data_IF_248632896819
#
_entry.id   IF_248632896819
#
_cell.length_a   1.000
_cell.length_b   1.000
_cell.length_c   1.000
_cell.angle_alpha   90.00
_cell.angle_beta   90.00
_cell.angle_gamma   90.00
#
_symmetry.space_group_name_H-M   'P 1'
#
loop_
_entity.id
_entity.type
_entity.pdbx_description
1 polymer ?
#
# COMPACT_ATOMS: atom_id res chain seq x y z
N UNK A 1 -2.73 64.10 21.53
CA UNK A 1 -3.68 64.52 20.78
C UNK A 1 -4.10 66.10 20.72
N UNK A 2 -4.13 66.66 21.89
CA UNK A 2 -4.63 67.83 22.03
C UNK A 2 -3.69 69.20 22.29
N UNK A 3 -2.40 68.85 22.32
CA UNK A 3 -1.73 69.89 22.21
C UNK A 3 -1.20 69.94 21.00
N UNK A 4 -1.12 69.14 20.02
CA UNK A 4 -0.77 69.10 18.55
C UNK A 4 -2.15 70.02 18.01
N UNK A 5 -3.27 69.63 17.93
CA UNK A 5 -4.02 70.18 17.37
C UNK A 5 -4.57 71.66 17.53
N UNK A 6 -4.11 72.22 18.97
CA UNK A 6 -4.42 73.16 19.79
C UNK A 6 -3.54 74.15 18.79
N UNK A 7 -1.82 73.47 18.67
CA UNK A 7 -0.75 73.98 18.03
C UNK A 7 -1.13 74.47 16.61
N UNK A 8 -1.44 73.53 15.95
CA UNK A 8 -1.89 73.47 14.56
C UNK A 8 -3.24 74.61 14.25
N UNK A 9 -3.89 74.89 15.04
CA UNK A 9 -5.13 76.06 15.14
C UNK A 9 -4.64 77.37 15.21
N UNK A 10 -3.33 77.78 16.80
CA UNK A 10 -2.68 78.80 16.93
C UNK A 10 -1.96 79.35 15.44
N UNK A 11 -1.34 78.24 14.76
CA UNK A 11 -0.59 78.58 13.22
C UNK A 11 -1.86 78.74 12.03
N UNK A 12 -2.60 77.92 12.22
CA UNK A 12 -3.69 78.17 11.20
C UNK A 12 -4.39 80.17 10.84
N UNK A 13 -4.30 80.78 12.47
CA UNK A 13 -4.85 81.98 12.49
C UNK A 13 -4.20 82.75 12.13
N UNK A 14 -3.12 82.45 11.86
CA UNK A 14 -1.78 83.49 12.02
C UNK A 14 -1.37 83.68 10.22
N UNK A 15 -1.69 82.63 9.23
CA UNK A 15 -1.97 82.52 7.80
C UNK A 15 -2.84 82.79 7.27
N UNK A 16 -2.56 84.26 6.20
CA UNK A 16 -2.88 85.18 5.42
C UNK A 16 -4.33 84.20 4.54
N UNK A 17 -5.43 84.71 4.52
CA UNK A 17 -6.28 83.95 3.61
C UNK A 17 -5.81 83.10 2.01
N UNK A 18 -4.64 83.76 1.06
CA UNK A 18 -4.25 83.10 0.47
C UNK A 18 -3.40 82.03 0.73
N UNK A 19 -2.75 81.52 2.04
CA UNK A 19 -2.04 80.82 2.04
C UNK A 19 -2.65 79.60 2.86
N UNK A 20 -4.13 79.75 3.43
CA UNK A 20 -5.08 78.79 3.68
C UNK A 20 -5.74 77.92 2.53
N UNK A 21 -5.94 78.76 1.74
CA UNK A 21 -6.60 77.90 0.85
C UNK A 21 -5.29 77.54 -0.44
N UNK A 22 -3.90 78.10 -0.44
CA UNK A 22 -3.05 76.96 -0.97
C UNK A 22 -2.51 75.67 -0.24
N UNK A 23 -2.87 76.02 1.40
CA UNK A 23 -2.98 74.54 2.33
C UNK A 23 -3.76 73.97 2.39
N UNK A 24 -4.62 74.11 2.18
CA UNK A 24 -6.39 73.37 2.01
C UNK A 24 -6.30 72.47 0.59
N UNK A 25 -5.43 73.24 -0.41
CA UNK A 25 -5.39 72.32 -1.76
C UNK A 25 -3.80 71.50 -1.77
N UNK A 26 -2.98 71.67 -1.01
CA UNK A 26 -1.73 70.87 -0.68
C UNK A 26 -2.63 69.85 -0.10
N UNK A 27 -3.32 70.25 1.17
CA UNK A 27 -4.05 68.65 1.76
C UNK A 27 -4.72 68.11 1.22
N UNK A 28 -5.62 68.37 0.32
CA UNK A 28 -6.59 67.62 -0.96
C UNK A 28 -5.74 66.68 -1.68
N UNK A 29 -4.45 67.25 -2.34
CA UNK A 29 -3.82 66.86 -3.33
C UNK A 29 -2.86 65.87 -2.63
N UNK A 30 -2.04 65.68 -1.01
CA UNK A 30 -1.83 64.53 -0.06
C UNK A 30 -2.87 63.34 -0.05
N UNK A 31 -3.93 63.47 0.74
CA UNK A 31 -5.00 62.90 0.45
C UNK A 31 -5.74 62.56 -0.94
N UNK A 32 -5.64 62.77 -1.90
CA UNK A 32 -6.28 62.30 -3.18
C UNK A 32 -5.24 61.24 -3.24
N UNK A 33 -3.60 61.89 -3.74
CA UNK A 33 -2.58 60.86 -3.78
C UNK A 33 -2.59 59.66 -2.71
N UNK A 34 -2.74 59.69 -1.80
CA UNK A 34 -2.62 58.42 -0.74
C UNK A 34 -3.82 57.39 -0.96
N UNK A 35 -4.98 58.25 -1.17
CA UNK A 35 -6.05 57.36 -1.65
C UNK A 35 -5.83 56.63 -2.84
N UNK A 36 -5.37 57.29 -4.33
CA UNK A 36 -5.23 56.37 -5.05
C UNK A 36 -4.01 55.41 -4.89
N UNK A 37 -3.02 55.50 -4.34
CA UNK A 37 -1.79 54.94 -3.49
C UNK A 37 -2.27 53.62 -3.28
N UNK A 38 -3.13 53.56 -2.11
CA UNK A 38 -3.94 52.75 -1.32
C UNK A 38 -4.95 51.78 -2.70
N UNK A 39 -5.50 52.59 -3.39
CA UNK A 39 -6.37 51.91 -4.43
C UNK A 39 -5.58 51.18 -5.23
N UNK A 40 -4.03 51.32 -6.16
CA UNK A 40 -3.13 50.69 -6.51
C UNK A 40 -2.92 49.33 -5.85
N UNK A 41 -2.63 49.79 -4.71
CA UNK A 41 -1.87 48.30 -3.71
C UNK A 41 -2.34 47.50 -3.36
N UNK A 42 -4.15 47.83 -3.24
CA UNK A 42 -5.38 46.70 -2.92
C UNK A 42 -5.37 46.48 -4.31
N UNK A 43 -5.70 46.94 -5.30
CA UNK A 43 -6.10 46.12 -6.66
C UNK A 43 -4.64 45.31 -6.88
N UNK A 44 -3.43 45.93 -7.34
CA UNK A 44 -2.71 44.80 -7.11
C UNK A 44 -2.33 43.56 -6.43
N UNK A 45 -2.73 43.85 -5.10
CA UNK A 45 -2.79 42.58 -4.13
C UNK A 45 -4.15 41.45 -4.46
N UNK A 46 -5.34 42.05 -4.89
CA UNK A 46 -6.30 41.24 -5.18
C UNK A 46 -5.43 40.43 -6.67
N UNK A 47 -5.39 41.45 -7.45
CA UNK A 47 -4.78 40.25 -8.73
C UNK A 47 -3.93 39.29 -8.27
N UNK A 48 -2.43 39.48 -7.95
CA UNK A 48 -1.85 38.68 -7.38
C UNK A 48 -2.55 37.60 -6.64
N UNK A 49 -3.70 37.33 -6.15
CA UNK A 49 -4.15 36.72 -5.18
C UNK A 49 -4.84 35.71 -6.49
N UNK A 50 -5.95 36.75 -7.28
CA UNK A 50 -6.47 35.98 -8.10
C UNK A 50 -5.20 34.66 -9.25
N UNK A 51 -4.47 35.75 -9.49
CA UNK A 51 -3.05 34.25 -10.09
C UNK A 51 -2.78 33.65 -9.13
N UNK A 52 -2.82 33.60 -8.04
CA UNK A 52 -2.25 32.88 -7.15
C UNK A 52 -3.76 31.43 -7.07
N UNK A 53 -5.02 31.67 -6.89
CA UNK A 53 -5.86 30.80 -7.26
C UNK A 53 -6.35 30.47 -8.48
N UNK A 54 -6.07 30.67 -9.62
CA UNK A 54 -6.21 30.48 -10.74
C UNK A 54 -5.37 28.92 -11.19
N UNK A 55 -3.80 29.91 -10.78
CA UNK A 55 -2.59 28.60 -10.47
C UNK A 55 -2.78 27.47 -9.67
N UNK A 56 -3.33 27.44 -8.43
CA UNK A 56 -3.54 26.58 -7.46
C UNK A 56 -4.64 25.55 -8.04
N UNK A 57 -5.62 26.18 -8.93
CA UNK A 57 -6.75 25.66 -9.39
C UNK A 57 -6.20 24.58 -10.68
N UNK A 58 -5.39 25.11 -11.47
CA UNK A 58 -5.11 24.87 -12.36
C UNK A 58 -3.99 22.92 -11.81
N UNK A 59 -3.22 23.07 -10.77
CA UNK A 59 -2.45 22.19 -10.21
C UNK A 59 -3.45 21.25 -9.66
N UNK A 60 -4.22 21.80 -9.10
CA UNK A 60 -5.04 20.79 -8.53
C UNK A 60 -5.72 19.84 -9.62
N UNK A 61 -6.25 20.40 -10.74
CA UNK A 61 -7.24 19.75 -11.61
C UNK A 61 -5.30 19.07 -12.48
N UNK A 62 -4.22 19.26 -12.82
CA UNK A 62 -3.54 18.22 -13.02
C UNK A 62 -2.99 17.36 -12.56
N UNK A 63 -3.11 17.42 -10.94
CA UNK A 63 -2.54 16.26 -10.19
C UNK A 63 -3.94 15.34 -9.59
N UNK A 64 -5.19 16.15 -10.21
CA UNK A 64 -6.49 15.05 -10.49
C UNK A 64 -6.13 14.23 -11.59
N UNK A 65 -6.06 14.83 -12.49
CA UNK A 65 -5.80 14.04 -13.68
C UNK A 65 -4.75 13.22 -13.90
N UNK A 66 -3.86 13.15 -13.45
CA UNK A 66 -2.45 12.57 -12.94
C UNK A 66 -3.20 11.09 -11.86
N UNK A 67 -3.34 11.44 -11.09
CA UNK A 67 -4.24 10.35 -9.97
C UNK A 67 -5.02 9.84 -10.55
N UNK A 68 -5.89 10.30 -11.33
CA UNK A 68 -7.05 9.78 -11.80
C UNK A 68 -5.85 8.20 -13.74
N UNK A 69 -5.23 8.78 -13.53
CA UNK A 69 -4.50 8.10 -14.85
C UNK A 69 -3.78 7.35 -13.83
N UNK A 70 -3.06 7.24 -12.49
CA UNK A 70 -2.54 6.43 -11.65
C UNK A 70 -3.25 5.14 -11.33
N UNK A 71 -4.28 5.56 -10.97
CA UNK A 71 -5.40 4.19 -11.32
C UNK A 71 -5.38 3.67 -11.59
N UNK A 72 -6.08 3.94 -13.01
CA UNK A 72 -6.62 3.09 -14.06
C UNK A 72 -4.82 2.48 -14.52
N UNK A 73 -3.81 2.51 -14.48
CA UNK A 73 -2.77 2.30 -14.85
C UNK A 73 -2.56 0.86 -13.83
N UNK A 74 -2.56 1.39 -12.52
CA UNK A 74 -2.31 0.59 -11.43
C UNK A 74 -3.55 -0.75 -11.51
N UNK A 75 -4.47 -0.72 -11.77
CA UNK A 75 -6.11 -1.71 -11.93
C UNK A 75 -5.66 -2.48 -13.40
N UNK A 76 -5.15 -2.18 -14.15
CA UNK A 76 -4.86 -2.83 -15.37
C UNK A 76 -3.25 -3.34 -15.14
N UNK A 77 -2.45 -2.81 -13.93
CA UNK A 77 -1.64 -4.05 -13.42
C UNK A 77 -1.40 -4.95 -12.47
N UNK A 78 -2.68 -4.12 -11.48
CA UNK A 78 -3.09 -5.26 -10.66
C UNK A 78 -3.97 -6.67 -11.05
N UNK A 79 -4.62 -6.37 -12.17
CA UNK A 79 -5.35 -7.59 -12.97
C UNK A 79 -4.57 -8.25 -13.54
N UNK A 80 -3.34 -8.08 -14.19
CA UNK A 80 -2.49 -8.69 -14.87
C UNK A 80 -1.47 -9.69 -13.92
N UNK A 81 -1.30 -9.11 -12.73
CA UNK A 81 -0.39 -9.56 -11.56
C UNK A 81 -1.44 -10.65 -10.38
N UNK A 82 -2.42 -10.35 -10.71
CA UNK A 82 -3.78 -10.97 -10.16
C UNK A 82 -3.91 -12.40 -11.01
N UNK A 83 -3.39 -12.72 -11.84
CA UNK A 83 -3.42 -13.87 -12.17
C UNK A 83 -2.49 -14.91 -11.71
N UNK A 84 -1.31 -14.07 -12.03
CA UNK A 84 -0.01 -15.05 -11.32
C UNK A 84 0.30 -15.17 -10.35
N UNK A 85 0.41 -14.68 -8.59
CA UNK A 85 1.05 -13.87 -7.79
C UNK A 85 0.48 -13.69 -6.13
N UNK A 86 -0.82 -13.99 -5.90
CA UNK A 86 -0.96 -14.00 -4.75
C UNK A 86 -1.17 -15.48 -3.76
N UNK A 87 -0.20 -16.46 -4.20
CA UNK A 87 0.08 -17.28 -3.43
C UNK A 87 1.12 -17.95 -3.00
N UNK A 88 2.33 -17.01 -4.20
CA UNK A 88 3.63 -17.78 -4.23
C UNK A 88 4.72 -17.11 -2.86
N UNK A 89 5.44 -17.98 -2.40
CA UNK A 89 6.40 -17.68 -1.38
C UNK A 89 8.06 -16.71 -1.88
N UNK A 90 8.72 -15.64 -1.41
CA UNK A 90 9.49 -15.51 -2.03
C UNK A 90 10.71 -16.48 -2.29
N UNK A 91 11.09 -17.70 -2.05
CA UNK A 91 11.39 -18.76 -2.61
C UNK A 91 11.16 -19.42 -3.91
N UNK A 92 9.86 -19.34 -3.82
CA UNK A 92 8.80 -20.04 -5.17
C UNK A 92 8.89 -18.98 -6.05
N UNK A 93 8.93 -17.38 -5.84
CA UNK A 93 9.31 -16.34 -6.84
C UNK A 93 10.16 -16.72 -7.11
N UNK A 94 11.52 -16.66 -6.52
CA UNK A 94 12.65 -16.71 -7.06
C UNK A 94 12.78 -18.06 -7.48
N UNK A 95 12.61 -19.03 -7.34
CA UNK A 95 12.98 -20.37 -8.12
C UNK A 95 12.40 -20.17 -9.40
N UNK A 96 11.03 -19.90 -9.50
CA UNK A 96 10.42 -19.58 -10.86
C UNK A 96 10.90 -18.31 -11.89
N UNK A 97 11.10 -17.98 -10.80
CA UNK A 97 11.90 -16.75 -12.18
C UNK A 97 12.96 -16.97 -12.71
N UNK A 98 13.71 -17.96 -11.80
CA UNK A 98 15.27 -18.20 -12.38
C UNK A 98 14.96 -19.58 -13.45
N UNK A 99 13.97 -20.25 -13.00
CA UNK A 99 13.59 -21.46 -13.72
C UNK A 99 13.05 -20.98 -15.24
N UNK A 100 12.39 -19.73 -15.13
CA UNK A 100 12.16 -18.48 -16.22
C UNK A 100 13.37 -18.24 -17.28
N UNK A 101 14.40 -17.61 -16.39
CA UNK A 101 15.52 -17.11 -17.07
C UNK A 101 16.43 -18.14 -17.64
N UNK A 102 16.01 -19.26 -17.16
CA UNK A 102 17.26 -20.43 -17.68
C UNK A 102 16.47 -20.69 -19.09
N UNK A 103 14.99 -21.20 -18.78
CA UNK A 103 14.35 -21.52 -20.15
C UNK A 103 14.30 -20.80 -21.06
N UNK A 104 14.26 -19.02 -21.14
CA UNK A 104 14.25 -18.07 -22.12
C UNK A 104 15.92 -18.19 -22.51
N UNK A 105 16.61 -18.60 -21.68
CA UNK A 105 18.09 -18.17 -22.03
C UNK A 105 18.66 -19.25 -23.58
N UNK A 106 17.59 -21.04 -23.42
CA UNK A 106 18.16 -22.28 -24.05
C UNK A 106 17.50 -21.45 -25.73
N UNK A 107 18.26 -22.17 -26.51
CA UNK A 107 18.24 -21.92 -27.82
C UNK A 107 16.45 -22.01 -28.45
N UNK A 108 16.04 -23.35 -27.99
CA UNK A 108 14.37 -23.32 -28.09
C UNK A 108 13.65 -23.44 -26.66
N UNK A 109 13.37 -22.42 -26.37
CA UNK A 109 12.10 -22.79 -24.93
C UNK A 109 11.04 -23.44 -24.72
N UNK A 110 11.52 -24.30 -24.28
CA UNK A 110 9.81 -24.76 -23.78
C UNK A 110 8.53 -24.24 -23.72
N UNK A 111 7.64 -24.95 -23.91
CA UNK A 111 6.13 -24.01 -23.56
C UNK A 111 6.27 -24.27 -22.13
N UNK A 112 5.04 -23.11 -21.40
CA UNK A 112 4.79 -23.11 -20.39
C UNK A 112 3.53 -23.60 -20.58
N UNK A 113 3.43 -24.55 -19.36
CA UNK A 113 1.63 -24.93 -19.32
C UNK A 113 0.98 -23.51 -18.38
N UNK A 114 -0.70 -23.89 -18.12
CA UNK A 114 -1.26 -23.47 -17.35
C UNK A 114 -1.15 -22.66 -16.12
N UNK A 115 -0.32 -22.62 -15.47
CA UNK A 115 0.60 -22.61 -14.08
C UNK A 115 1.97 -21.44 -14.52
N UNK A 116 2.45 -21.58 -15.65
CA UNK A 116 3.18 -20.94 -16.03
C UNK A 116 4.76 -21.25 -15.83
N UNK A 117 4.58 -23.28 -15.73
CA UNK A 117 5.78 -24.30 -15.42
C UNK A 117 6.23 -24.71 -16.77
N UNK A 118 7.89 -24.44 -16.95
CA UNK A 118 8.56 -25.19 -18.32
C UNK A 118 7.83 -26.95 -18.52
N UNK A 119 7.20 -26.86 -19.63
CA UNK A 119 6.67 -28.13 -20.17
C UNK A 119 8.46 -29.23 -20.22
N UNK A 120 8.18 -30.64 -19.42
CA UNK A 120 9.32 -31.06 -19.84
C UNK A 120 9.81 -31.95 -21.41
N UNK A 121 10.18 -30.49 -22.86
CA UNK A 121 10.50 -31.61 -23.42
C UNK A 121 11.90 -32.25 -23.44
N UNK A 122 11.81 -33.30 -24.09
CA UNK A 122 13.66 -33.79 -24.03
C UNK A 122 14.25 -32.87 -25.61
N UNK A 123 14.70 -31.84 -24.88
CA UNK A 123 15.17 -30.77 -26.46
C UNK A 123 16.78 -30.72 -25.99
N UNK A 124 17.55 -31.41 -25.76
CA UNK A 124 18.94 -30.88 -26.08
C UNK A 124 19.86 -29.86 -27.26
N UNK A 125 18.68 -28.97 -27.36
CA UNK A 125 19.32 -27.76 -27.89
C UNK A 125 20.05 -26.65 -27.54
N UNK A 126 20.90 -26.67 -27.46
CA UNK A 126 22.11 -25.90 -26.39
C UNK A 126 21.78 -24.48 -26.07
N UNK A 127 22.47 -23.84 -25.49
CA UNK A 127 22.09 -22.29 -24.99
C UNK A 127 22.39 -21.32 -25.93
N UNK A 128 21.01 -20.27 -25.85
CA UNK A 128 21.24 -19.28 -26.66
C UNK A 128 22.17 -17.88 -25.52
N UNK A 129 22.09 -17.80 -24.29
CA UNK A 129 23.02 -17.16 -23.69
C UNK A 129 23.08 -18.09 -22.63
N UNK A 130 24.42 -18.05 -21.93
CA UNK A 130 25.12 -18.98 -20.84
C UNK A 130 25.11 -18.05 -19.56
N UNK A 131 24.09 -18.61 -18.78
CA UNK A 131 24.06 -17.90 -17.60
C UNK A 131 24.80 -18.33 -16.12
N UNK A 132 26.04 -18.01 -15.82
CA UNK A 132 26.71 -18.88 -15.16
C UNK A 132 26.11 -19.09 -13.75
N UNK A 133 25.79 -17.98 -13.12
CA UNK A 133 25.26 -18.40 -11.35
C UNK A 133 23.89 -16.76 -11.52
N UNK A 134 22.89 -16.85 -10.96
CA UNK A 134 21.93 -16.10 -10.33
C UNK A 134 22.22 -15.87 -9.30
N UNK A 135 22.28 -14.82 -8.47
CA UNK A 135 22.39 -14.19 -7.40
C UNK A 135 21.11 -14.20 -6.52
N UNK A 136 21.26 -14.12 -5.22
CA UNK A 136 19.62 -14.10 -4.52
C UNK A 136 19.21 -12.64 -4.60
N UNK A 137 17.82 -12.32 -5.26
CA UNK A 137 17.68 -11.25 -5.57
C UNK A 137 17.07 -10.12 -4.44
N UNK A 138 16.62 -9.15 -4.54
CA UNK A 138 16.00 -8.78 -3.51
C UNK A 138 14.65 -8.61 -3.86
N UNK A 139 13.57 -8.54 -2.34
CA UNK A 139 12.37 -8.33 -2.78
C UNK A 139 12.36 -6.85 -2.01
N UNK A 140 11.62 -6.19 -2.76
CA UNK A 140 11.68 -4.40 -2.17
C UNK A 140 9.50 -4.50 -2.57
N UNK A 141 9.29 -3.88 -1.17
CA UNK A 141 7.70 -3.52 -1.14
C UNK A 141 7.54 -1.92 -1.99
N UNK A 142 7.22 -2.13 -3.02
CA UNK A 142 7.20 -0.79 -3.57
C UNK A 142 5.76 0.05 -2.89
N UNK A 143 4.43 -0.40 -3.20
CA UNK A 143 3.32 0.07 -2.69
C UNK A 143 2.56 -1.28 -2.00
N UNK A 144 1.39 -0.14 -1.39
CA UNK A 144 0.43 -1.09 -0.82
C UNK A 144 0.02 -2.98 -1.60
N UNK A 145 0.08 -2.37 -3.07
CA UNK A 145 -0.73 -3.45 -4.16
C UNK A 145 0.26 -4.35 -4.87
N UNK A 146 1.69 -3.78 -4.88
CA UNK A 146 2.57 -4.46 -5.51
C UNK A 146 3.95 -4.69 -4.66
N UNK A 147 4.92 -5.77 -4.60
CA UNK A 147 6.11 -6.06 -4.70
C UNK A 147 6.84 -6.53 -5.76
N UNK A 148 8.27 -5.74 -5.80
CA UNK A 148 9.39 -6.08 -6.88
C UNK A 148 10.35 -7.11 -6.96
N UNK A 149 10.28 -7.87 -7.39
CA UNK A 149 11.39 -8.98 -7.50
C UNK A 149 12.77 -8.61 -8.31
N UNK A 150 13.86 -7.72 -7.77
CA UNK A 150 14.92 -7.97 -8.44
C UNK A 150 16.02 -8.82 -8.29
N UNK A 151 16.84 -9.16 -9.40
CA UNK A 151 17.74 -9.98 -9.69
C UNK A 151 18.92 -9.19 -11.04
N UNK A 152 19.69 -9.04 -10.47
CA UNK A 152 20.88 -8.94 -11.06
C UNK A 152 21.25 -10.25 -12.11
N UNK A 153 21.78 -10.15 -13.28
CA UNK A 153 21.72 -11.28 -14.01
C UNK A 153 23.47 -11.15 -14.65
N UNK A 154 23.92 -11.91 -14.93
CA UNK A 154 25.13 -11.91 -15.15
C UNK A 154 25.14 -12.69 -16.68
N UNK A 155 25.65 -12.26 -17.83
CA UNK A 155 26.10 -12.95 -19.04
C UNK A 155 27.36 -12.72 -19.58
N UNK A 156 28.43 -13.72 -19.36
CA UNK A 156 29.51 -13.63 -20.13
C UNK A 156 29.83 -14.08 -21.04
N UNK A 157 30.51 -13.62 -22.31
CA UNK A 157 30.88 -14.09 -23.50
C UNK A 157 30.09 -14.42 -24.31
N UNK A 158 29.30 -14.16 -24.72
CA UNK A 158 27.49 -13.61 -25.56
C UNK A 158 27.68 -13.26 -26.89
N UNK A 159 27.30 -13.55 -28.10
CA UNK A 159 27.00 -12.94 -29.25
C UNK A 159 25.79 -11.73 -29.17
N UNK A 160 26.32 -10.91 -29.41
CA UNK A 160 25.25 -9.17 -29.44
C UNK A 160 24.01 -9.65 -30.09
N UNK A 161 23.49 -10.70 -30.90
CA UNK A 161 22.44 -11.24 -31.44
C UNK A 161 21.90 -11.86 -30.75
N UNK A 162 22.49 -12.78 -29.91
CA UNK A 162 21.74 -13.57 -28.88
C UNK A 162 21.37 -13.08 -27.63
N UNK A 163 22.14 -11.93 -27.17
CA UNK A 163 21.52 -11.26 -26.25
C UNK A 163 20.02 -10.64 -26.12
N UNK A 164 20.19 -9.58 -27.38
CA UNK A 164 19.21 -8.67 -27.98
C UNK A 164 17.68 -10.03 -27.89
N UNK A 165 17.88 -10.98 -28.61
CA UNK A 165 16.94 -12.38 -28.60
C UNK A 165 16.53 -12.14 -27.50
N UNK A 166 17.28 -13.02 -26.19
CA UNK A 166 17.34 -12.97 -25.26
C UNK A 166 15.99 -11.82 -24.39
N UNK A 167 16.78 -10.62 -24.68
CA UNK A 167 16.08 -9.63 -24.22
C UNK A 167 14.53 -9.37 -24.75
N UNK A 168 14.29 -9.81 -25.29
CA UNK A 168 13.13 -9.61 -26.66
C UNK A 168 12.22 -10.72 -25.86
N UNK A 169 12.65 -11.90 -25.84
CA UNK A 169 11.88 -12.74 -25.14
C UNK A 169 11.65 -12.34 -23.47
N UNK A 170 12.51 -11.67 -22.94
CA UNK A 170 12.04 -11.45 -21.17
C UNK A 170 11.33 -10.88 -21.56
N UNK A 171 11.22 -9.74 -22.56
CA UNK A 171 9.66 -8.48 -22.64
C UNK A 171 8.55 -9.11 -23.28
N UNK A 172 8.34 -10.35 -23.67
CA UNK A 172 7.26 -10.90 -24.24
C UNK A 172 6.79 -11.90 -23.28
N UNK A 173 7.64 -12.36 -21.83
CA UNK A 173 7.30 -13.55 -20.92
C UNK A 173 6.03 -13.16 -20.52
N UNK A 174 5.15 -14.38 -19.76
CA UNK A 174 3.90 -14.34 -19.06
C UNK A 174 3.96 -13.56 -17.88
N UNK A 175 5.45 -13.69 -17.19
CA UNK A 175 5.81 -13.61 -16.16
C UNK A 175 5.85 -12.31 -15.17
N UNK A 176 5.20 -11.18 -16.63
CA UNK A 176 5.49 -9.74 -16.10
C UNK A 176 7.06 -8.84 -15.59
N UNK A 177 7.78 -9.17 -16.54
CA UNK A 177 9.61 -9.05 -16.39
C UNK A 177 10.11 -7.66 -16.92
N UNK A 178 10.22 -7.05 -15.89
CA UNK A 178 10.86 -5.90 -16.51
C UNK A 178 12.27 -5.62 -16.55
N UNK A 179 13.03 -4.88 -17.59
CA UNK A 179 14.51 -4.77 -17.02
C UNK A 179 14.56 -3.21 -17.29
N UNK A 180 15.45 -2.81 -15.62
CA UNK A 180 15.27 -1.68 -15.03
C UNK A 180 16.98 -1.11 -15.33
N UNK A 181 18.09 -1.92 -15.93
CA UNK A 181 19.31 -1.72 -15.98
C UNK A 181 20.23 -2.25 -17.22
N UNK A 182 20.79 -2.02 -17.98
CA UNK A 182 21.78 -2.71 -19.04
C UNK A 182 22.54 -2.25 -19.15
N UNK A 183 23.81 -3.16 -18.73
CA UNK A 183 25.34 -2.44 -18.88
C UNK A 183 26.01 -3.66 -19.87
N UNK A 184 26.54 -2.86 -21.18
CA UNK A 184 26.88 -3.92 -22.21
C UNK A 184 28.49 -3.46 -22.72
N UNK A 185 29.27 -4.33 -22.41
CA UNK A 185 30.73 -4.28 -22.50
C UNK A 185 31.49 -5.12 -23.39
N UNK A 186 31.72 -4.82 -24.30
CA UNK A 186 32.80 -5.15 -25.36
C UNK A 186 34.24 -5.50 -24.76
N UNK A 187 35.33 -5.83 -24.89
CA UNK A 187 36.58 -6.34 -25.06
C UNK A 187 37.11 -5.74 -26.85
N UNK A 188 37.14 -5.09 -26.60
CA UNK A 188 38.59 -4.31 -28.19
C UNK A 188 38.87 -5.48 -28.96
N UNK A 189 39.51 -6.71 -28.58
CA UNK A 189 39.86 -7.41 -29.11
C UNK A 189 38.81 -8.33 -29.16
N UNK A 190 38.15 -8.34 -28.80
CA UNK A 190 36.61 -10.03 -28.74
C UNK A 190 35.59 -9.33 -29.38
N UNK A 191 34.60 -10.33 -30.35
CA UNK A 191 33.39 -10.06 -31.07
C UNK A 191 32.79 -10.44 -29.54
N UNK A 192 32.60 -11.13 -28.84
CA UNK A 192 32.02 -11.51 -27.73
C UNK A 192 31.51 -10.35 -26.78
N UNK A 193 30.56 -10.06 -26.10
CA UNK A 193 30.31 -9.25 -24.93
C UNK A 193 29.68 -9.56 -24.13
N UNK A 194 29.99 -8.94 -22.97
CA UNK A 194 29.56 -9.11 -21.42
C UNK A 194 28.30 -8.32 -21.39
N UNK A 195 26.97 -8.64 -20.97
CA UNK A 195 25.86 -7.85 -20.30
C UNK A 195 25.73 -8.14 -18.90
N UNK A 196 25.57 -7.21 -18.15
CA UNK A 196 24.91 -6.93 -17.19
C UNK A 196 23.79 -6.17 -17.09
N UNK A 197 22.50 -7.16 -16.38
CA UNK A 197 20.85 -6.89 -16.43
C UNK A 197 20.45 -6.49 -14.89
N UNK A 198 19.81 -5.65 -14.68
CA UNK A 198 18.96 -5.81 -13.51
C UNK A 198 17.46 -6.02 -14.24
N UNK A 199 16.91 -7.98 -13.58
CA UNK A 199 15.49 -8.22 -14.07
C UNK A 199 14.41 -7.78 -12.94
N UNK A 200 13.28 -7.07 -13.06
CA UNK A 200 12.63 -6.79 -11.72
C UNK A 200 11.54 -7.97 -12.45
N UNK A 201 10.51 -8.83 -11.24
CA UNK A 201 9.53 -8.73 -11.70
C UNK A 201 8.23 -8.41 -10.50
N UNK A 202 7.26 -7.90 -11.16
CA UNK A 202 5.82 -7.30 -10.56
C UNK A 202 5.33 -8.28 -10.14
N UNK A 203 5.11 -8.58 -8.68
CA UNK A 203 4.22 -9.57 -8.00
C UNK A 203 2.79 -8.52 -6.96
N UNK A 204 1.70 -9.44 -7.41
CA UNK A 204 0.64 -8.35 -6.41
C UNK A 204 0.86 -8.79 -4.68
N UNK A 205 1.03 -7.63 -4.32
CA UNK A 205 0.90 -7.89 -2.91
C UNK A 205 -0.76 -9.20 -2.58
N UNK A 206 -0.21 -9.97 -2.76
CA UNK A 206 -1.37 -11.02 -1.66
C UNK A 206 -1.13 -11.08 -0.16
N UNK A 207 -1.87 -10.23 0.55
CA UNK A 207 -1.74 -9.85 2.05
C UNK A 207 -0.26 -9.36 2.50
N UNK A 208 0.51 -8.92 2.64
CA UNK A 208 1.90 -9.22 2.64
C UNK A 208 2.20 -8.36 4.39
N UNK A 209 2.83 -9.46 4.55
CA UNK A 209 3.23 -9.46 6.12
C UNK A 209 3.83 -8.01 6.09
N UNK A 210 3.55 -7.37 7.39
CA UNK A 210 4.32 -5.95 7.88
C UNK A 210 5.51 -6.57 8.45
N UNK A 211 6.71 -6.23 7.67
CA UNK A 211 7.79 -5.84 7.99
C UNK A 211 7.65 -5.10 9.01
N UNK A 212 8.73 -4.96 10.62
CA UNK A 212 8.18 -4.00 11.55
C UNK A 212 8.96 -2.85 11.39
N UNK A 213 8.55 -1.97 11.51
CA UNK A 213 9.69 -0.75 12.33
C UNK A 213 9.40 -1.11 13.66
N UNK A 214 10.52 -0.08 13.91
CA UNK A 214 10.50 -0.24 15.59
C UNK A 214 9.35 0.73 16.21
N UNK A 215 8.28 0.66 16.78
CA UNK A 215 7.61 0.52 17.49
C UNK A 215 6.11 -0.52 17.43
N UNK A 216 5.85 -1.38 18.92
CA UNK A 216 5.43 -2.19 19.07
C UNK A 216 4.52 -3.37 17.93
N UNK A 217 4.65 -4.12 17.31
CA UNK A 217 4.07 -4.79 15.94
C UNK A 217 2.34 -4.55 15.92
N UNK A 218 1.82 -3.72 15.92
CA UNK A 218 0.28 -3.74 15.52
C UNK A 218 -0.52 -4.53 14.46
N UNK A 219 -0.51 -5.30 14.11
CA UNK A 219 -1.25 -6.19 12.68
C UNK A 219 -2.90 -5.78 12.74
N UNK A 220 -3.86 -4.98 11.92
CA UNK A 220 -4.68 -4.79 11.81
C UNK A 220 -5.79 -5.87 11.45
N UNK A 221 -6.95 -6.20 11.82
CA UNK A 221 -7.76 -7.07 11.05
C UNK A 221 -8.69 -6.92 10.05
N UNK A 222 -7.95 -7.38 9.07
CA UNK A 222 -9.42 -7.20 7.68
C UNK A 222 -10.71 -7.19 7.93
N UNK A 223 -10.94 -6.35 7.52
CA UNK A 223 -13.10 -6.67 7.66
C UNK A 223 -13.52 -6.53 6.15
N UNK A 224 -13.07 -7.35 5.48
CA UNK A 224 -13.00 -8.22 4.40
C UNK A 224 -13.17 -9.66 4.85
N UNK A 225 -14.89 -10.33 4.24
CA UNK A 225 -15.03 -11.19 4.65
C UNK A 225 -14.01 -12.64 3.93
N UNK A 226 -13.31 -12.37 2.78
CA UNK A 226 -12.83 -13.57 1.86
C UNK A 226 -11.72 -13.34 2.56
N UNK A 227 -11.00 -12.25 3.77
CA UNK A 227 -9.73 -12.68 4.40
C UNK A 227 -10.44 -13.89 5.59
N UNK A 228 -11.43 -13.73 5.96
CA UNK A 228 -11.72 -14.88 6.89
C UNK A 228 -11.89 -16.17 6.62
N UNK A 229 -11.89 -17.33 7.17
CA UNK A 229 -12.27 -18.65 7.13
C UNK A 229 -13.41 -18.53 7.91
N UNK A 230 -14.53 -19.74 7.43
CA UNK A 230 -15.32 -20.38 8.53
C UNK A 230 -16.20 -21.56 7.78
N UNK A 231 -16.80 -22.34 9.03
CA UNK A 231 -17.81 -23.09 8.77
C UNK A 231 -19.02 -23.33 9.27
N UNK A 232 -20.06 -23.68 8.71
CA UNK A 232 -21.34 -23.95 9.37
C UNK A 232 -22.41 -22.52 9.52
N UNK A 233 -21.94 -21.76 7.99
CA UNK A 233 -22.60 -20.44 8.17
C UNK A 233 -22.83 -19.68 7.06
N UNK A 234 -22.46 -18.30 7.00
CA UNK A 234 -21.94 -17.29 6.00
C UNK A 234 -21.40 -16.32 6.77
N UNK A 235 -20.47 -15.55 5.80
CA UNK A 235 -19.90 -13.90 6.08
C UNK A 235 -20.49 -13.53 4.65
N UNK A 236 -20.92 -12.11 5.28
CA UNK A 236 -20.95 -10.52 4.38
C UNK A 236 -20.52 -10.13 5.51
N UNK A 237 -20.41 -8.48 4.14
CA UNK A 237 -19.78 -7.30 4.40
C UNK A 237 -21.03 -6.12 4.38
N UNK A 238 -21.36 -5.56 5.67
CA UNK A 238 -22.08 -4.34 6.22
C UNK A 238 -21.51 -3.05 6.41
N UNK A 239 -22.21 -2.02 5.99
CA UNK A 239 -21.40 -0.63 6.85
C UNK A 239 -23.31 -0.27 7.87
N UNK A 240 -22.68 0.05 9.24
CA UNK A 240 -23.58 0.95 10.04
C UNK A 240 -24.02 2.09 9.47
N UNK A 241 -25.32 2.71 9.65
CA UNK A 241 -25.39 3.81 8.97
C UNK A 241 -25.11 4.90 10.11
N UNK A 242 -25.28 4.42 11.27
CA UNK A 242 -25.43 5.31 12.48
C UNK A 242 -23.50 5.49 12.90
N UNK A 243 -23.17 4.32 12.84
CA UNK A 243 -21.72 4.33 13.24
C UNK A 243 -20.10 4.69 12.03
N UNK A 244 -21.09 4.59 11.03
CA UNK A 244 -20.43 4.90 9.73
C UNK A 244 -18.96 3.98 9.60
N UNK A 245 -19.13 2.69 10.37
CA UNK A 245 -18.11 1.41 10.42
C UNK A 245 -18.58 0.60 9.47
N UNK A 246 -17.94 -0.34 8.75
CA UNK A 246 -17.63 -1.41 8.11
C UNK A 246 -17.96 -2.33 9.18
N UNK A 247 -18.27 -3.33 9.10
CA UNK A 247 -18.79 -4.38 9.94
C UNK A 247 -18.56 -5.84 9.18
N UNK A 248 -18.16 -6.45 9.63
CA UNK A 248 -18.61 -8.32 9.14
C UNK A 248 -19.90 -8.96 9.90
N UNK A 249 -20.59 -9.37 9.10
CA UNK A 249 -21.54 -10.09 9.60
C UNK A 249 -21.84 -11.48 9.56
N UNK A 250 -21.44 -12.49 10.53
CA UNK A 250 -21.55 -13.51 10.56
C UNK A 250 -23.01 -14.36 10.98
N UNK A 251 -23.32 -14.96 9.76
CA UNK A 251 -24.60 -15.81 10.02
C UNK A 251 -24.66 -17.06 10.34
N UNK A 252 -25.52 -17.97 11.58
CA UNK A 252 -25.03 -19.36 11.66
C UNK A 252 -26.00 -20.25 11.37
N UNK A 253 -25.37 -20.82 9.82
CA UNK A 253 -26.81 -21.60 9.21
C UNK A 253 -26.88 -22.98 9.50
N UNK A 254 -25.78 -23.43 10.75
CA UNK A 254 -26.11 -24.95 11.25
C UNK A 254 -26.17 -24.56 12.84
N UNK A 255 -26.19 -25.14 13.90
CA UNK A 255 -26.74 -25.48 15.12
C UNK A 255 -25.00 -24.76 15.60
N UNK A 256 -24.36 -25.32 14.75
CA UNK A 256 -22.35 -24.35 15.13
C UNK A 256 -22.16 -23.69 14.38
N UNK A 257 -21.32 -22.34 14.13
CA UNK A 257 -20.64 -21.86 13.34
C UNK A 257 -19.44 -21.56 13.65
N UNK A 258 -17.90 -21.91 12.94
CA UNK A 258 -16.59 -21.63 13.43
C UNK A 258 -16.62 -20.31 12.30
N UNK A 259 -15.64 -19.37 13.33
CA UNK A 259 -14.94 -18.40 12.59
C UNK A 259 -13.96 -18.01 12.70
N UNK A 260 -12.60 -17.51 12.08
CA UNK A 260 -11.35 -17.76 12.53
C UNK A 260 -10.59 -17.01 11.40
N UNK A 261 -9.73 -16.04 11.70
CA UNK A 261 -8.28 -15.57 11.41
C UNK A 261 -7.11 -16.33 11.14
N UNK A 262 -6.94 -16.60 9.84
CA UNK A 262 -5.29 -17.48 10.03
C UNK A 262 -4.10 -16.48 9.76
N UNK A 263 -3.48 -16.48 10.70
CA UNK A 263 -1.87 -15.93 10.69
C UNK A 263 -0.65 -16.82 11.26
N UNK A 264 -0.05 -16.42 10.85
CA UNK A 264 1.92 -17.12 10.81
C UNK A 264 2.45 -16.12 11.97
N UNK A 265 2.60 -16.91 13.16
CA UNK A 265 3.46 -15.89 14.42
C UNK A 265 5.17 -16.38 14.72
N UNK A 266 5.99 -16.27 14.99
CA UNK A 266 7.22 -16.57 15.80
C UNK A 266 6.45 -17.62 16.88
N UNK A 267 7.24 -18.91 16.85
CA UNK A 267 7.09 -19.57 18.06
C UNK A 267 7.76 -18.35 19.08
N UNK A 268 6.95 -18.70 20.45
CA UNK A 268 7.32 -18.33 21.81
C UNK A 268 7.08 -16.89 21.81
N UNK A 269 6.25 -16.49 20.80
CA UNK A 269 5.90 -14.52 21.18
C UNK A 269 4.47 -14.71 21.89
N UNK A 270 4.12 -13.80 22.64
CA UNK A 270 3.27 -13.00 23.25
C UNK A 270 2.54 -12.10 22.20
N UNK A 271 0.93 -12.16 22.11
CA UNK A 271 0.53 -11.01 21.37
C UNK A 271 -0.82 -10.56 22.50
N UNK A 272 -1.56 -9.81 22.15
CA UNK A 272 -2.66 -9.29 22.54
C UNK A 272 -3.68 -9.17 21.50
N UNK A 273 -4.80 -9.92 21.10
CA UNK A 273 -6.16 -9.74 20.61
C UNK A 273 -6.59 -8.70 20.84
N UNK A 274 -6.90 -7.14 20.42
CA UNK A 274 -8.12 -6.44 21.00
C UNK A 274 -9.06 -6.42 19.21
N UNK A 275 -10.20 -7.28 19.81
CA UNK A 275 -11.59 -6.77 18.81
C UNK A 275 -12.78 -6.59 19.53
N UNK A 276 -13.65 -5.53 18.48
CA UNK A 276 -14.76 -4.97 18.65
C UNK A 276 -15.89 -5.91 17.66
N UNK A 277 -17.24 -6.56 18.91
CA UNK A 277 -17.83 -7.90 18.76
C UNK A 277 -18.98 -7.23 19.32
N UNK A 278 -20.34 -7.68 18.40
CA UNK A 278 -21.49 -7.68 19.15
C UNK A 278 -22.32 -8.67 18.59
N UNK A 279 -23.10 -9.03 19.53
CA UNK A 279 -24.04 -10.62 19.15
C UNK A 279 -25.34 -10.60 20.08
N UNK A 280 -25.93 -11.58 19.76
CA UNK A 280 -26.86 -11.71 20.17
C UNK A 280 -27.03 -13.04 20.35
N UNK A 281 -25.77 -14.30 19.86
CA UNK A 281 -25.45 -15.41 20.05
C UNK A 281 -24.69 -16.31 21.29
N UNK A 282 -24.89 -17.08 21.72
CA UNK A 282 -23.89 -17.54 22.58
C UNK A 282 -22.84 -17.69 22.06
N UNK A 283 -21.38 -16.96 21.94
CA UNK A 283 -20.53 -17.34 21.34
C UNK A 283 -19.07 -17.18 22.20
N UNK A 284 -18.27 -18.14 21.77
CA UNK A 284 -16.50 -18.28 22.32
C UNK A 284 -15.90 -17.19 21.78
N UNK A 285 -14.87 -16.95 22.32
CA UNK A 285 -13.75 -16.23 21.53
C UNK A 285 -12.25 -16.55 22.24
N UNK A 286 -11.43 -17.16 21.41
CA UNK A 286 -10.35 -17.70 21.84
C UNK A 286 -9.20 -17.65 20.46
N UNK A 287 -8.28 -18.29 20.77
CA UNK A 287 -7.08 -18.66 19.91
C UNK A 287 -7.05 -20.07 19.45
N UNK A 288 -6.61 -20.63 18.14
CA UNK A 288 -6.15 -21.65 18.54
C UNK A 288 -5.28 -22.28 16.96
N UNK A 289 -4.50 -23.65 16.88
CA UNK A 289 -3.85 -24.21 16.08
C UNK A 289 -4.88 -24.37 14.78
N UNK A 290 -4.38 -24.04 13.84
CA UNK A 290 -5.43 -25.15 12.61
C UNK A 290 -5.41 -26.51 13.00
N UNK A 291 -4.72 -27.22 13.92
CA UNK A 291 -5.08 -28.48 14.07
C UNK A 291 -6.08 -28.79 15.09
N UNK A 292 -6.57 -27.80 15.64
CA UNK A 292 -7.74 -27.85 16.64
C UNK A 292 -7.48 -27.63 18.48
N UNK A 293 -5.80 -27.50 18.18
CA UNK A 293 -5.74 -26.99 19.85
C UNK A 293 -6.00 -25.78 20.17
N UNK A 294 -6.50 -25.95 21.23
CA UNK A 294 -6.71 -24.69 21.61
C UNK A 294 -5.65 -23.55 22.79
N UNK A 295 -4.93 -22.24 22.95
CA UNK A 295 -4.19 -21.58 23.16
C UNK A 295 -4.75 -21.19 24.29
N UNK A 296 -4.24 -21.10 25.92
CA UNK A 296 -4.44 -20.59 26.75
C UNK A 296 -5.53 -18.83 26.39
N UNK A 297 -6.47 -18.72 27.13
CA UNK A 297 -7.17 -17.49 26.96
C UNK A 297 -8.33 -17.73 26.05
N UNK A 298 -9.71 -18.01 26.65
CA UNK A 298 -11.02 -17.69 26.05
C UNK A 298 -11.65 -17.17 26.72
N UNK A 299 -12.83 -16.22 26.18
CA UNK A 299 -13.61 -14.80 26.85
C UNK A 299 -15.09 -15.46 26.06
N UNK A 300 -15.82 -15.77 27.10
CA UNK A 300 -17.22 -15.74 26.48
C UNK A 300 -18.29 -14.49 26.31
N UNK A 301 -18.81 -13.70 24.88
CA UNK A 301 -19.49 -13.69 24.41
C UNK A 301 -20.40 -12.79 24.76
N UNK A 302 -20.75 -11.47 25.43
CA UNK A 302 -21.87 -11.20 25.66
C UNK A 302 -23.27 -11.37 24.94
N UNK A 303 -24.51 -11.10 25.16
CA UNK A 303 -25.56 -11.25 24.44
C UNK A 303 -26.56 -10.30 24.52
N UNK A 304 -26.06 -9.00 24.56
CA UNK A 304 -27.04 -7.95 24.54
C UNK A 304 -26.58 -7.34 23.10
N UNK A 305 -26.18 -7.48 22.22
CA UNK A 305 -26.75 -6.33 20.99
C UNK A 305 -25.23 -5.24 20.92
N UNK A 306 -25.03 -4.99 22.39
CA UNK A 306 -23.99 -3.67 22.38
C UNK A 306 -22.36 -4.23 22.13
N UNK A 307 -22.24 -3.32 20.96
CA UNK A 307 -20.48 -3.18 21.15
C UNK A 307 -19.70 -3.16 22.43
N UNK A 308 -18.99 -4.74 22.47
CA UNK A 308 -17.46 -4.68 23.51
C UNK A 308 -16.67 -4.82 23.37
N UNK A 309 -15.37 -4.38 23.26
CA UNK A 309 -13.81 -4.53 23.37
C UNK A 309 -13.75 -5.71 23.93
N UNK A 310 -13.00 -7.13 23.26
CA UNK A 310 -12.49 -8.17 24.01
C UNK A 310 -11.21 -8.05 23.83
N UNK A 311 -10.83 -8.41 24.93
CA UNK A 311 -8.91 -8.12 24.69
C UNK A 311 -8.68 -9.69 25.22
N UNK A 312 -7.89 -10.43 24.71
CA UNK A 312 -7.18 -12.06 24.96
C UNK A 312 -5.77 -11.77 25.02
N UNK A 313 -4.79 -12.04 25.77
CA UNK A 313 -3.60 -12.84 25.75
C UNK A 313 -3.33 -14.54 25.03
N UNK A 314 -2.33 -14.12 23.89
CA UNK A 314 -2.06 -15.28 23.28
C UNK A 314 -0.72 -16.01 23.29
N UNK A 315 -0.23 -16.57 23.96
CA UNK A 315 0.76 -16.98 24.02
C UNK A 315 1.32 -18.17 23.21
N UNK A 316 2.14 -18.16 22.05
CA UNK A 316 2.44 -18.99 20.69
C UNK A 316 3.28 -19.75 21.44
N UNK A 317 3.12 -21.56 20.98
CA UNK A 317 3.59 -22.51 21.78
C UNK A 317 5.27 -22.42 21.14
N UNK A 318 6.39 -23.08 21.75
CA UNK A 318 7.74 -22.76 21.79
C UNK A 318 7.76 -24.53 20.73
N UNK A 319 7.69 -24.14 19.42
CA UNK A 319 8.58 -25.39 18.54
C UNK A 319 9.43 -25.15 17.69
N UNK A 320 9.79 -25.97 16.99
CA UNK A 320 11.16 -25.95 16.39
C UNK A 320 11.03 -25.36 14.86
N UNK A 321 9.72 -24.85 14.26
CA UNK A 321 9.46 -24.58 13.26
C UNK A 321 9.61 -22.90 13.36
N UNK A 322 9.90 -22.80 12.01
CA UNK A 322 10.33 -20.99 12.01
C UNK A 322 9.11 -19.91 11.54
N UNK A 323 7.83 -20.95 11.76
CA UNK A 323 6.61 -20.17 11.89
C UNK A 323 6.08 -20.92 12.58
N UNK A 324 4.41 -20.63 12.64
CA UNK A 324 3.69 -21.21 13.81
C UNK A 324 2.78 -20.82 12.96
N UNK A 325 1.36 -21.32 11.97
CA UNK A 325 0.16 -20.84 11.96
C UNK A 325 -1.16 -21.13 12.84
N UNK A 326 -1.35 -20.16 13.33
CA UNK A 326 -2.18 -19.62 14.70
C UNK A 326 -3.77 -18.99 13.94
N UNK A 327 -5.05 -19.65 14.87
CA UNK A 327 -6.63 -19.05 14.28
C UNK A 327 -6.46 -18.00 15.38
N UNK A 328 -6.57 -16.44 15.00
CA UNK A 328 -6.63 -15.41 16.05
C UNK A 328 -7.23 -14.35 15.41
N UNK A 329 -8.10 -14.00 16.14
CA UNK A 329 -9.58 -14.89 16.59
C UNK A 329 -9.91 -15.83 16.31
N UNK A 330 -10.34 -16.85 16.97
CA UNK A 330 -11.19 -18.45 16.92
C UNK A 330 -12.70 -17.96 17.32
N UNK A 331 -13.44 -17.35 16.85
CA UNK A 331 -14.94 -17.11 17.33
C UNK A 331 -15.60 -18.39 16.77
N UNK A 332 -16.23 -18.89 18.16
CA UNK A 332 -17.63 -20.18 17.94
C UNK A 332 -18.97 -19.85 18.54
N UNK A 333 -19.78 -19.76 17.48
CA UNK A 333 -21.16 -19.45 17.35
C UNK A 333 -22.11 -20.52 17.81
N UNK A 334 -22.89 -20.25 18.47
CA UNK A 334 -24.24 -21.66 18.98
C UNK A 334 -25.12 -21.25 18.55
N UNK A 335 -25.70 -22.28 18.03
CA UNK A 335 -27.47 -21.70 17.67
C UNK A 335 -27.23 -21.49 16.11
N UNK A 336 -28.64 -21.80 15.59
CA UNK A 336 -29.24 -21.74 13.84
C UNK A 336 -29.69 -20.45 13.90
N UNK A 337 -29.23 -19.58 12.58
CA UNK A 337 -30.00 -18.16 12.56
C UNK A 337 -29.42 -16.96 13.41
N UNK A 338 -28.06 -17.71 14.35
CA UNK A 338 -27.49 -16.77 15.14
C UNK A 338 -26.78 -15.76 14.32
N UNK A 339 -26.27 -14.52 14.96
CA UNK A 339 -25.20 -13.24 14.14
C UNK A 339 -24.88 -12.63 15.21
N UNK A 340 -23.61 -12.68 14.51
CA UNK A 340 -22.24 -11.95 15.47
C UNK A 340 -21.87 -10.83 13.89
N UNK A 341 -21.61 -10.01 14.94
CA UNK A 341 -20.83 -8.46 13.89
C UNK A 341 -19.47 -8.11 14.34
N UNK A 342 -18.26 -8.02 13.91
CA UNK A 342 -16.95 -7.42 13.78
C UNK A 342 -16.46 -6.26 13.38
N UNK A 343 -16.32 -5.24 13.94
CA UNK A 343 -16.12 -3.97 13.55
C UNK A 343 -15.10 -3.29 13.96
N UNK A 344 -14.36 -4.29 13.77
CA UNK A 344 -12.61 -4.19 13.55
C UNK A 344 -12.02 -4.64 14.92
N UNK A 345 -10.63 -4.98 14.68
CA UNK A 345 -9.59 -5.80 15.83
C UNK A 345 -8.24 -5.68 15.31
N UNK A 346 -7.34 -5.31 16.42
CA UNK A 346 -6.26 -5.61 16.18
C UNK A 346 -4.95 -6.62 17.28
N UNK A 347 -4.33 -7.09 16.12
CA UNK A 347 -3.54 -7.69 17.26
C UNK A 347 -2.03 -7.24 17.80
N UNK A 348 -1.66 -7.15 19.22
CA UNK A 348 -0.21 -6.37 19.33
C UNK A 348 0.30 -7.24 20.18
N UNK A 349 1.64 -7.38 19.55
CA UNK A 349 2.58 -8.17 19.82
C UNK A 349 3.14 -7.26 21.51
N UNK A 350 3.18 -8.24 22.83
CA UNK A 350 3.43 -7.88 23.66
C UNK A 350 5.28 -7.87 23.72
N UNK A 351 5.67 -7.24 24.17
CA UNK A 351 7.70 -6.95 24.39
C UNK A 351 8.03 -7.77 25.60
#
# INVERSE_FOLDING_TARGET
>A
MNQVLLKAHKYWIRLTRREQMLLLGVIFCIVAFTINMIYRSVTDYIQELDNSVNRLQQDLINYHHQLALKQVVDTEYAQVALQHSSKWTEAEIHDRLRQELYRLAQKYPPELDEDGIPIRTVTETGSLVKIPSLQQGVLRNVDQNYREYTINLKIPYADFISVISFMQRLLTSPQSLRIDNLDLRRSPFDEKINAEMDITRIITAGITEVQSVSGGSVIELSLDPVDWAYTGGTLSKSSDPIIKKNYIIAESNSGKMDIFYVRAFKPGEKWTLEIDISTTAQALIFASSPDGIEFEGSERLKKDENIYRYKISVEIPKVKMERVRVRIPHIQIEGEGQKLRIYGGRLIKNI
#
